data_IF_174956641315
#
_entry.id   IF_174956641315
#
_cell.length_a   1.000
_cell.length_b   1.000
_cell.length_c   1.000
_cell.angle_alpha   90.00
_cell.angle_beta   90.00
_cell.angle_gamma   90.00
#
_symmetry.space_group_name_H-M   'P 1'
#
loop_
_entity.id
_entity.type
_entity.pdbx_description
1 polymer ?
#
# COMPACT_ATOMS: atom_id res chain seq x y z
N UNK A 1 7.32 -15.56 -11.59
CA UNK A 1 6.75 -15.09 -9.74
C UNK A 1 5.23 -13.86 -10.43
N UNK A 2 4.25 -14.60 -9.91
CA UNK A 2 3.31 -14.06 -9.39
C UNK A 2 3.13 -13.22 -8.27
N UNK A 3 2.01 -11.65 -8.44
CA UNK A 3 2.66 -10.60 -7.73
C UNK A 3 0.42 -10.50 -7.17
N UNK A 4 0.60 -10.68 -6.17
CA UNK A 4 -0.66 -10.57 -5.39
C UNK A 4 -1.23 -8.89 -5.49
N UNK A 5 -2.32 -8.48 -5.65
CA UNK A 5 -2.73 -7.52 -4.79
C UNK A 5 -4.03 -7.36 -4.52
N UNK A 6 -3.79 -7.37 -2.98
CA UNK A 6 -5.38 -7.40 -2.21
C UNK A 6 -6.11 -6.24 -2.44
N UNK A 7 -7.32 -6.22 -2.94
CA UNK A 7 -7.69 -5.02 -3.42
C UNK A 7 -9.24 -5.18 -3.22
N UNK A 8 -10.00 -4.19 -2.12
CA UNK A 8 -11.45 -4.34 -2.11
C UNK A 8 -11.98 -3.15 -2.27
N UNK A 9 -12.87 -2.50 -3.59
CA UNK A 9 -13.22 -1.63 -4.23
C UNK A 9 -14.18 -0.50 -3.04
N UNK A 10 -15.40 -1.20 -2.02
CA UNK A 10 -16.49 -1.19 -1.37
C UNK A 10 -15.80 -0.27 -0.51
N UNK A 11 -16.15 0.56 0.23
CA UNK A 11 -16.76 1.14 1.55
C UNK A 11 -14.97 1.31 2.20
N UNK A 12 -14.47 1.30 1.56
CA UNK A 12 -12.65 1.23 2.03
C UNK A 12 -12.41 2.74 2.10
N UNK A 13 -11.04 3.08 3.12
CA UNK A 13 -10.72 4.61 3.06
C UNK A 13 -11.39 5.27 4.19
N UNK A 14 -11.98 4.55 5.11
CA UNK A 14 -13.53 5.42 6.04
C UNK A 14 -12.69 6.93 6.97
N UNK A 15 -11.13 6.64 7.07
CA UNK A 15 -10.64 7.59 7.34
C UNK A 15 -10.16 8.92 7.06
N UNK A 16 -10.98 8.79 5.82
CA UNK A 16 -10.19 9.81 4.55
C UNK A 16 -11.96 10.53 4.52
N UNK A 17 -12.80 10.35 5.00
CA UNK A 17 -14.32 10.74 5.28
C UNK A 17 -14.25 12.53 5.43
N UNK A 18 -13.50 12.78 6.46
CA UNK A 18 -13.87 14.50 6.68
C UNK A 18 -12.83 15.39 5.77
N UNK A 19 -12.69 14.51 4.39
CA UNK A 19 -12.23 15.21 3.33
C UNK A 19 -13.05 14.99 1.89
N UNK A 20 -13.36 13.36 2.08
CA UNK A 20 -13.87 12.77 0.63
C UNK A 20 -15.09 12.37 1.23
N UNK A 21 -15.97 12.40 -0.12
CA UNK A 21 -16.71 11.63 -0.04
C UNK A 21 -16.70 9.89 -0.56
N UNK A 22 -17.80 9.09 0.03
CA UNK A 22 -17.68 8.05 -0.17
C UNK A 22 -17.06 7.56 -1.95
N UNK A 23 -18.09 8.41 -2.58
CA UNK A 23 -17.64 8.21 -3.98
C UNK A 23 -16.02 8.57 -4.92
N UNK A 24 -15.80 9.71 -3.99
CA UNK A 24 -14.33 10.16 -3.84
C UNK A 24 -13.36 9.25 -3.39
N UNK A 25 -13.60 8.63 -2.17
CA UNK A 25 -12.49 7.84 -1.69
C UNK A 25 -12.81 6.29 -2.88
N UNK A 26 -13.66 6.08 -3.12
CA UNK A 26 -13.23 4.51 -3.57
C UNK A 26 -12.90 5.51 -5.14
N UNK A 27 -13.11 5.99 -5.78
CA UNK A 27 -12.20 6.57 -7.02
C UNK A 27 -11.34 6.47 -6.67
N UNK A 28 -10.79 7.55 -5.59
CA UNK A 28 -9.21 7.52 -5.08
C UNK A 28 -8.37 6.27 -5.10
N UNK A 29 -9.10 5.53 -4.28
CA UNK A 29 -8.81 3.80 -4.37
C UNK A 29 -8.46 2.97 -5.05
N UNK A 30 -9.69 3.39 -5.92
CA UNK A 30 -8.80 2.40 -8.12
C UNK A 30 -7.96 3.49 -8.93
N UNK A 31 -7.65 4.90 -8.93
CA UNK A 31 -6.40 5.16 -9.42
C UNK A 31 -5.18 5.12 -8.38
N UNK A 32 -5.01 4.56 -6.90
CA UNK A 32 -4.12 4.28 -6.13
C UNK A 32 -3.42 3.18 -6.94
N UNK A 33 -4.73 2.27 -7.07
CA UNK A 33 -4.63 0.60 -7.25
C UNK A 33 -3.83 0.76 -8.82
N UNK A 34 -4.16 1.63 -9.42
CA UNK A 34 -4.18 1.70 -11.47
C UNK A 34 -2.72 2.28 -10.87
N UNK A 35 -1.79 3.51 -10.07
CA UNK A 35 -0.61 3.14 -9.95
C UNK A 35 0.38 2.54 -9.42
N UNK A 36 -0.09 1.98 -8.04
CA UNK A 36 0.62 0.39 -8.51
C UNK A 36 0.68 0.08 -9.96
N UNK A 37 -0.18 -0.93 -10.07
CA UNK A 37 -0.43 -1.67 -11.03
C UNK A 37 0.52 -1.27 -12.53
N UNK A 38 0.57 0.07 -12.60
CA UNK A 38 1.34 0.88 -13.76
C UNK A 38 2.47 1.12 -13.44
N UNK A 39 3.19 0.78 -12.20
CA UNK A 39 4.73 0.98 -11.80
C UNK A 39 4.95 -0.51 -11.87
N UNK A 40 4.32 -1.33 -11.26
CA UNK A 40 4.96 -3.00 -11.58
C UNK A 40 4.80 -3.40 -13.21
N UNK A 41 3.61 -2.68 -13.69
CA UNK A 41 3.59 -2.84 -15.42
C UNK A 41 5.13 -2.11 -15.96
N UNK A 42 5.40 -0.96 -15.51
CA UNK A 42 6.23 -0.02 -16.12
C UNK A 42 7.92 -1.21 -15.76
N UNK A 43 8.23 -1.91 -14.60
CA UNK A 43 8.88 -2.89 -14.10
C UNK A 43 9.25 -4.02 -14.87
N UNK A 44 8.25 -4.12 -15.59
CA UNK A 44 8.51 -5.39 -16.41
C UNK A 44 7.70 -6.65 -15.64
N UNK A 45 6.46 -6.70 -14.48
CA UNK A 45 6.14 -7.68 -13.61
C UNK A 45 4.67 -7.57 -14.13
N UNK A 46 4.30 -8.31 -15.40
CA UNK A 46 2.91 -8.67 -15.43
C UNK A 46 2.02 -9.49 -15.07
N UNK A 47 3.13 -10.36 -13.93
CA UNK A 47 1.71 -11.48 -13.58
C UNK A 47 0.91 -11.04 -12.52
N UNK A 48 0.30 -10.62 -12.33
CA UNK A 48 -0.40 -9.45 -11.66
C UNK A 48 -2.32 -9.72 -11.25
N UNK A 49 -2.32 -10.62 -10.35
CA UNK A 49 -3.57 -10.44 -10.00
C UNK A 49 -4.03 -9.87 -7.90
N UNK A 50 -5.01 -9.00 -8.89
CA UNK A 50 -5.73 -8.47 -7.66
C UNK A 50 -7.35 -9.35 -6.90
N UNK A 51 -7.30 -9.51 -6.06
CA UNK A 51 -7.91 -10.60 -4.96
C UNK A 51 -8.51 -10.09 -4.21
N UNK A 52 -10.15 -10.13 -4.32
CA UNK A 52 -10.85 -9.36 -3.31
C UNK A 52 -11.56 -10.17 -2.30
N UNK A 53 -11.42 -10.40 -1.18
CA UNK A 53 -12.50 -10.99 -0.47
C UNK A 53 -12.71 -10.86 1.10
N UNK A 54 -13.57 -11.04 1.53
CA UNK A 54 -13.74 -10.94 3.22
C UNK A 54 -12.92 -11.30 4.55
N UNK A 55 -12.07 -12.37 3.90
CA UNK A 55 -10.99 -12.97 4.90
C UNK A 55 -9.29 -12.81 4.24
N UNK A 56 -9.05 -11.45 4.22
CA UNK A 56 -7.70 -11.29 3.64
C UNK A 56 -6.43 -12.53 4.25
N UNK A 57 -6.13 -12.72 5.36
CA UNK A 57 -5.42 -13.92 6.01
C UNK A 57 -6.06 -15.28 5.03
N UNK A 58 -7.17 -15.41 5.11
CA UNK A 58 -7.58 -17.09 4.33
C UNK A 58 -7.24 -17.23 3.14
N UNK A 59 -7.22 -16.19 2.49
CA UNK A 59 -7.10 -16.08 0.66
C UNK A 59 -5.90 -16.15 0.79
N UNK A 60 -5.08 -15.06 1.32
CA UNK A 60 -3.43 -15.16 1.13
C UNK A 60 -2.82 -16.47 1.38
N UNK A 61 -3.23 -17.17 2.60
CA UNK A 61 -2.63 -18.55 2.57
C UNK A 61 -3.01 -19.16 1.98
N UNK A 62 -4.08 -19.36 1.59
CA UNK A 62 -4.68 -20.53 0.20
C UNK A 62 -3.95 -20.27 -1.11
N UNK A 63 -3.44 -18.82 -1.36
CA UNK A 63 -2.80 -18.20 -2.61
C UNK A 63 -1.42 -19.25 -2.45
N UNK A 64 -0.58 -18.69 -1.44
CA UNK A 64 0.65 -18.75 -0.75
C UNK A 64 0.58 -20.92 -0.65
N UNK A 65 -0.04 -21.26 -0.10
CA UNK A 65 -0.16 -22.77 0.17
C UNK A 65 -0.22 -24.02 -1.46
N UNK A 66 -0.36 -22.91 -2.06
CA UNK A 66 -0.69 -23.64 -3.72
C UNK A 66 0.22 -23.35 -4.90
N UNK A 67 1.09 -22.39 -4.51
CA UNK A 67 2.17 -21.35 -5.12
C UNK A 67 3.79 -22.25 -4.95
N UNK A 68 4.61 -22.30 -5.94
CA UNK A 68 5.77 -22.60 -6.00
C UNK A 68 6.70 -21.88 -6.33
N UNK A 69 5.96 -20.98 -7.38
CA UNK A 69 7.32 -19.87 -7.96
C UNK A 69 7.23 -18.57 -6.89
N UNK A 70 8.12 -17.77 -6.78
CA UNK A 70 8.74 -16.52 -5.80
C UNK A 70 7.07 -15.88 -5.95
N UNK A 71 6.42 -14.92 -4.63
CA UNK A 71 5.75 -14.60 -5.05
C UNK A 71 5.82 -13.06 -3.96
N UNK A 72 5.19 -11.90 -4.80
CA UNK A 72 4.87 -10.33 -4.06
C UNK A 72 3.35 -9.79 -3.87
N UNK A 73 3.67 -10.08 -2.78
CA UNK A 73 2.14 -9.58 -2.59
C UNK A 73 2.88 -8.04 -1.82
N UNK A 74 1.99 -6.92 -2.46
CA UNK A 74 1.67 -5.97 -2.20
C UNK A 74 0.37 -4.92 -1.74
N UNK A 75 0.00 -4.12 -1.05
CA UNK A 75 -0.68 -3.45 -0.96
C UNK A 75 -1.12 -2.28 -1.73
N UNK A 76 -2.51 -2.40 -2.61
CA UNK A 76 -2.94 -1.46 -3.35
C UNK A 76 -2.75 0.15 -3.49
N UNK A 77 -2.80 0.39 -2.03
CA UNK A 77 -2.93 2.25 -1.23
C UNK A 77 -1.13 2.36 -1.38
N UNK A 78 -0.31 2.00 -2.04
CA UNK A 78 1.35 2.63 -2.26
C UNK A 78 1.51 3.52 -3.60
N UNK A 79 0.63 4.72 -3.71
CA UNK A 79 0.50 5.36 -5.05
C UNK A 79 2.64 5.61 -5.27
N UNK A 80 2.89 6.01 -3.91
CA UNK A 80 4.19 6.54 -4.50
C UNK A 80 5.52 5.02 -4.66
N UNK A 81 5.36 4.03 -4.75
CA UNK A 81 5.88 3.13 -4.70
C UNK A 81 6.82 3.18 -6.39
N UNK A 82 7.83 3.21 -5.95
CA UNK A 82 8.92 3.17 -7.29
C UNK A 82 9.28 1.80 -8.40
N UNK A 83 9.62 1.95 -9.48
CA UNK A 83 9.77 0.72 -10.20
C UNK A 83 11.03 0.60 -9.46
N UNK A 84 12.15 1.39 -9.08
CA UNK A 84 13.33 0.67 -7.79
C UNK A 84 13.03 0.33 -7.24
N UNK A 85 11.73 0.55 -6.25
CA UNK A 85 11.22 -0.21 -4.89
C UNK A 85 11.10 -1.56 -5.19
N UNK A 86 10.13 -1.77 -6.28
CA UNK A 86 9.79 -2.95 -6.58
C UNK A 86 10.69 -3.95 -6.93
N UNK A 87 11.82 -3.56 -7.77
CA UNK A 87 13.18 -4.30 -8.78
C UNK A 87 13.41 -4.72 -7.15
N UNK A 88 14.22 -3.76 -6.28
CA UNK A 88 15.20 -4.23 -4.85
C UNK A 88 14.77 -5.66 -4.39
N UNK A 89 13.17 -5.41 -4.32
CA UNK A 89 12.57 -6.35 -3.35
C UNK A 89 12.40 -7.41 -3.81
N UNK A 90 12.17 -7.62 -5.37
CA UNK A 90 12.05 -8.64 -5.78
C UNK A 90 13.30 -9.13 -6.48
N UNK A 91 14.72 -8.78 -6.59
CA UNK A 91 16.00 -9.04 -6.74
C UNK A 91 16.21 -9.69 -5.78
N UNK A 92 16.31 -9.65 -4.40
CA UNK A 92 16.75 -10.09 -2.71
C UNK A 92 16.95 -11.75 -3.31
N UNK A 93 18.19 -11.68 -2.32
CA UNK A 93 18.14 -13.48 -2.19
C UNK A 93 17.95 -13.84 -1.06
N UNK A 94 17.45 -13.29 -0.02
CA UNK A 94 17.28 -13.86 1.21
C UNK A 94 15.46 -14.48 0.53
N UNK A 95 14.97 -15.46 1.73
CA UNK A 95 13.62 -16.19 1.89
C UNK A 95 12.51 -15.06 1.87
N UNK A 96 12.68 -14.04 2.80
CA UNK A 96 11.06 -13.18 2.76
C UNK A 96 12.27 -12.09 2.87
N UNK A 97 11.39 -11.10 2.14
CA UNK A 97 11.50 -9.36 2.07
C UNK A 97 10.03 -8.52 2.51
N UNK A 98 10.03 -7.78 3.70
CA UNK A 98 9.36 -7.51 4.51
C UNK A 98 9.49 -6.06 4.14
N UNK A 99 8.54 -5.40 3.87
CA UNK A 99 8.01 -3.43 4.11
C UNK A 99 7.23 -3.41 5.24
N UNK A 100 7.77 -2.42 5.50
CA UNK A 100 6.27 -2.21 7.30
C UNK A 100 5.47 -0.80 6.30
N UNK A 101 4.29 -1.19 6.61
CA UNK A 101 3.39 0.33 6.65
C UNK A 101 3.21 0.88 7.99
N UNK A 102 2.50 2.29 7.89
CA UNK A 102 2.51 3.07 9.19
C UNK A 102 1.63 2.26 10.18
N UNK A 103 1.60 2.45 11.67
CA UNK A 103 1.20 1.56 12.42
C UNK A 103 1.33 0.30 12.66
N UNK A 104 2.23 -0.06 11.90
CA UNK A 104 2.88 -1.31 12.39
C UNK A 104 2.22 -2.81 11.11
N UNK A 105 1.47 -2.10 10.30
CA UNK A 105 0.69 -2.94 9.19
C UNK A 105 2.54 -3.42 8.18
N UNK A 106 1.84 -4.55 7.58
CA UNK A 106 3.20 -4.48 6.46
C UNK A 106 2.04 -4.26 4.49
N UNK A 107 2.93 -4.10 4.14
CA UNK A 107 2.91 -3.03 2.77
C UNK A 107 3.42 -3.81 1.86
N UNK A 108 4.59 -4.49 2.01
CA UNK A 108 5.09 -5.42 0.82
C UNK A 108 5.54 -6.92 1.40
N UNK A 109 5.29 -7.67 1.49
CA UNK A 109 5.67 -9.11 1.26
C UNK A 109 6.06 -9.89 0.00
N UNK A 110 7.32 -9.89 0.15
CA UNK A 110 8.34 -11.18 -1.23
C UNK A 110 8.39 -12.11 -0.61
N UNK A 111 8.20 -13.19 -0.90
CA UNK A 111 8.81 -14.93 -0.68
C UNK A 111 9.04 -15.34 -1.81
N UNK A 112 10.59 -15.64 -1.48
CA UNK A 112 10.86 -16.57 -2.42
C UNK A 112 10.85 -18.22 -2.84
N UNK A 113 10.19 -18.99 -1.98
CA UNK A 113 9.21 -20.51 -1.91
C UNK A 113 7.89 -19.66 -0.44
N UNK A 114 6.77 -19.59 -1.72
CA UNK A 114 5.64 -19.40 -0.71
C UNK A 114 5.26 -20.43 -0.02
N UNK A 115 5.52 -21.51 -0.14
CA UNK A 115 5.26 -22.87 0.64
C UNK A 115 5.81 -23.15 1.85
N UNK A 116 6.65 -22.19 2.43
CA UNK A 116 7.69 -22.16 3.58
C UNK A 116 6.75 -20.78 4.32
N UNK A 117 6.13 -19.98 4.09
CA UNK A 117 5.38 -18.90 4.73
C UNK A 117 3.99 -18.68 4.95
N UNK A 118 3.97 -18.34 6.12
CA UNK A 118 1.83 -17.95 6.28
C UNK A 118 2.23 -16.32 6.49
N UNK A 119 0.51 -15.88 6.03
CA UNK A 119 0.71 -14.35 6.36
C UNK A 119 -0.30 -14.57 7.93
N UNK A 120 -0.26 -13.62 8.68
CA UNK A 120 -1.22 -12.59 9.67
C UNK A 120 -0.96 -10.83 9.62
N UNK A 121 -1.95 -10.58 8.94
CA UNK A 121 -2.69 -9.18 8.68
C UNK A 121 -3.11 -8.48 9.59
N UNK A 122 -3.33 -9.31 11.23
CA UNK A 122 -4.35 -8.97 12.14
C UNK A 122 -3.47 -7.81 12.85
N UNK A 123 -3.60 -7.25 13.19
CA UNK A 123 -2.83 -6.26 14.62
C UNK A 123 -1.42 -5.66 13.85
N UNK A 124 -0.60 -5.74 14.28
CA UNK A 124 1.43 -5.54 14.29
C UNK A 124 1.94 -6.53 13.47
N UNK A 125 0.74 -6.87 11.90
CA UNK A 125 1.29 -7.59 11.19
C UNK A 125 2.68 -7.50 10.70
N UNK A 126 3.64 -6.37 10.90
CA UNK A 126 4.51 -6.06 10.51
C UNK A 126 5.67 -7.09 11.56
N UNK A 127 5.41 -7.09 12.84
CA UNK A 127 6.00 -7.94 14.12
C UNK A 127 5.38 -9.38 13.88
N UNK A 128 3.92 -9.65 13.49
CA UNK A 128 3.61 -11.13 13.47
C UNK A 128 4.39 -11.82 11.79
N UNK A 129 4.53 -11.16 10.84
CA UNK A 129 5.28 -11.73 10.39
C UNK A 129 7.04 -12.11 10.22
N UNK A 130 7.50 -10.77 11.02
CA UNK A 130 8.99 -11.09 11.31
C UNK A 130 8.93 -12.28 12.40
N UNK A 131 7.99 -12.38 13.18
CA UNK A 131 8.10 -13.36 13.74
C UNK A 131 7.44 -14.86 12.96
N UNK A 132 6.89 -15.08 11.98
CA UNK A 132 6.62 -15.95 11.44
C UNK A 132 7.94 -16.53 10.75
N UNK A 133 8.69 -15.74 10.15
CA UNK A 133 10.14 -15.60 9.36
C UNK A 133 10.78 -16.31 10.39
N UNK A 134 11.20 -15.66 11.48
CA UNK A 134 11.88 -16.45 12.49
C UNK A 134 11.67 -17.85 12.78
N UNK A 135 10.41 -18.00 13.43
CA UNK A 135 9.98 -19.39 13.84
C UNK A 135 10.15 -20.44 12.65
N UNK A 136 10.05 -20.19 11.29
CA UNK A 136 10.51 -21.01 10.40
C UNK A 136 11.93 -21.19 9.82
N UNK A 137 12.96 -20.26 10.27
CA UNK A 137 14.66 -19.95 10.51
C UNK A 137 14.55 -19.94 8.87
N UNK A 138 13.77 -18.65 8.66
CA UNK A 138 14.05 -18.15 7.18
C UNK A 138 14.96 -16.83 7.26
N UNK A 139 15.62 -16.60 6.10
CA UNK A 139 16.67 -15.49 5.90
C UNK A 139 15.39 -14.16 5.79
N UNK A 140 15.31 -13.46 6.48
CA UNK A 140 14.70 -12.52 6.36
C UNK A 140 15.43 -10.92 6.13
N UNK A 141 15.03 -10.19 5.17
CA UNK A 141 15.11 -8.75 4.74
C UNK A 141 14.09 -7.71 5.30
N UNK A 142 14.43 -6.65 6.09
CA UNK A 142 13.47 -5.58 6.38
C UNK A 142 13.66 -4.61 4.86
N UNK A 143 12.84 -4.09 4.55
CA UNK A 143 13.13 -3.35 3.17
C UNK A 143 12.30 -1.76 3.77
N UNK A 144 13.27 -1.22 4.11
CA UNK A 144 13.24 0.34 5.00
C UNK A 144 12.82 1.25 3.62
N UNK A 145 11.85 1.96 2.83
CA UNK A 145 11.73 2.45 1.92
C UNK A 145 11.09 3.84 2.50
N UNK A 146 10.56 5.07 2.62
CA UNK A 146 9.54 5.96 2.66
C UNK A 146 8.75 5.89 1.76
N UNK A 147 8.88 5.36 0.38
CA UNK A 147 8.20 5.47 -0.28
C UNK A 147 7.07 3.85 -0.27
N UNK A 148 7.61 2.71 -0.13
CA UNK A 148 7.11 1.60 0.59
C UNK A 148 6.40 1.23 1.65
N UNK A 149 6.62 2.31 2.62
CA UNK A 149 5.80 2.55 4.24
C UNK A 149 5.01 3.63 3.94
N UNK A 150 4.59 4.51 2.77
CA UNK A 150 4.01 5.51 2.80
C UNK A 150 2.62 4.92 1.79
N UNK A 151 1.26 3.86 2.82
CA UNK A 151 0.22 3.68 2.75
C UNK A 151 -0.77 5.02 2.81
N UNK A 152 -1.73 5.16 2.11
CA UNK A 152 -2.56 6.39 2.13
C UNK A 152 -4.09 5.97 2.68
N UNK A 153 -4.11 6.40 3.78
CA UNK A 153 -5.27 5.92 5.40
C UNK A 153 -6.01 6.92 5.77
N UNK A 154 -5.18 8.31 6.19
CA UNK A 154 -6.13 8.65 6.92
C UNK A 154 -5.45 10.23 6.11
N UNK A 155 -6.20 11.37 6.39
CA UNK A 155 -6.22 12.53 5.88
C UNK A 155 -4.79 13.23 5.48
N UNK A 156 -4.14 13.19 6.83
CA UNK A 156 -2.52 13.70 6.91
C UNK A 156 -1.62 12.64 5.80
N UNK A 157 -1.92 11.71 5.27
CA UNK A 157 -1.29 10.74 4.13
C UNK A 157 -1.22 11.63 2.87
N UNK A 158 -2.62 12.13 2.50
CA UNK A 158 -2.95 13.04 1.73
C UNK A 158 -1.87 13.94 0.82
N UNK A 159 -1.14 14.33 2.41
CA UNK A 159 -0.41 15.63 1.79
C UNK A 159 0.97 15.06 1.23
N UNK A 160 1.12 13.86 1.62
CA UNK A 160 2.48 12.75 1.00
C UNK A 160 2.28 12.70 -0.67
N UNK A 161 0.87 12.30 -0.82
CA UNK A 161 0.62 11.92 -2.34
C UNK A 161 0.41 12.93 -3.04
N UNK A 162 0.33 13.99 -2.22
CA UNK A 162 -0.04 15.90 -3.14
C UNK A 162 1.44 16.09 -3.50
N UNK A 163 2.12 15.78 -2.55
CA UNK A 163 3.87 16.42 -2.78
C UNK A 163 4.49 15.77 -3.52
N UNK A 164 5.23 14.34 -3.21
CA UNK A 164 5.78 12.98 -3.86
C UNK A 164 5.10 12.31 -5.40
N UNK A 165 3.25 12.37 -5.16
CA UNK A 165 2.62 11.52 -6.07
C UNK A 165 3.04 11.70 -7.15
N UNK A 166 2.74 11.34 -8.57
CA UNK A 166 3.11 11.49 -9.71
C UNK A 166 2.25 10.71 -10.83
N UNK A 167 1.07 10.20 -10.03
CA UNK A 167 0.18 9.15 -11.00
C UNK A 167 -1.21 9.67 -10.72
N UNK A 168 -2.33 8.71 -11.30
CA UNK A 168 -3.37 9.08 -11.77
C UNK A 168 -4.05 9.79 -10.20
N UNK A 169 -3.99 8.95 -9.14
CA UNK A 169 -4.05 9.11 -7.90
C UNK A 169 -3.72 10.93 -7.57
N UNK A 170 -2.39 10.92 -7.50
CA UNK A 170 -2.30 12.68 -7.22
C UNK A 170 -3.19 13.34 -8.42
N UNK A 171 -3.06 13.57 -9.17
CA UNK A 171 -3.97 14.34 -10.23
C UNK A 171 -5.46 14.07 -9.78
N UNK A 172 -6.04 13.45 -9.42
CA UNK A 172 -7.38 13.33 -8.89
C UNK A 172 -7.63 14.32 -7.69
N UNK A 173 -6.92 14.06 -6.47
CA UNK A 173 -6.78 15.08 -5.43
C UNK A 173 -6.99 15.91 -6.24
N UNK A 174 -6.05 17.03 -7.17
CA UNK A 174 -6.06 17.90 -7.18
C UNK A 174 -7.20 18.54 -8.21
N UNK A 175 -8.11 17.55 -9.21
CA UNK A 175 -8.90 17.43 -9.96
C UNK A 175 -10.39 18.14 -9.14
N UNK A 176 -10.29 16.99 -7.85
CA UNK A 176 -11.42 17.04 -6.72
C UNK A 176 -11.31 18.71 -5.79
N UNK A 177 -9.70 19.68 -6.17
CA UNK A 177 -9.69 20.63 -5.11
C UNK A 177 -9.20 20.29 -3.75
N UNK A 178 -8.97 19.25 -3.59
CA UNK A 178 -7.99 18.54 -2.77
C UNK A 178 -6.29 19.55 -2.69
N UNK A 179 -6.21 20.12 -1.87
CA UNK A 179 -4.73 20.58 -2.04
C UNK A 179 -4.23 21.01 -0.74
N UNK A 180 -2.71 21.28 -0.43
CA UNK A 180 -2.01 21.87 0.71
C UNK A 180 -2.30 23.22 1.28
N UNK A 181 -2.43 23.31 2.34
CA UNK A 181 -2.58 24.78 3.03
C UNK A 181 -1.12 24.78 4.63
N UNK A 182 -0.43 25.48 3.90
CA UNK A 182 0.88 25.85 4.82
C UNK A 182 0.03 26.86 5.99
N UNK A 183 -0.11 26.18 7.20
CA UNK A 183 -0.33 26.62 8.39
C UNK A 183 0.55 26.97 9.92
N UNK A 184 1.18 27.87 10.25
CA UNK A 184 2.17 27.88 11.50
C UNK A 184 3.29 27.20 10.90
N UNK A 185 3.86 26.94 9.95
CA UNK A 185 4.90 25.99 9.62
C UNK A 185 4.91 24.69 9.09
N UNK A 186 3.30 24.39 9.69
CA UNK A 186 3.01 23.35 9.01
C UNK A 186 2.17 22.72 8.06
N UNK A 187 2.54 21.68 7.38
CA UNK A 187 1.70 21.20 5.85
C UNK A 187 0.14 20.74 6.31
N UNK A 188 -0.84 21.12 5.94
CA UNK A 188 -1.93 20.70 6.32
C UNK A 188 -2.96 20.25 5.09
N UNK A 189 -3.35 19.48 4.95
CA UNK A 189 -4.55 18.92 3.49
C UNK A 189 -5.74 19.90 3.96
N UNK A 190 -6.25 20.65 2.60
CA UNK A 190 -7.82 20.97 3.03
C UNK A 190 -8.51 21.00 1.44
N UNK A 191 -9.90 21.41 1.00
CA UNK A 191 -10.50 21.13 0.45
C UNK A 191 -10.71 22.73 -0.25
N UNK A 192 -10.90 22.92 -1.22
CA UNK A 192 -10.72 24.45 -1.81
C UNK A 192 -12.28 24.77 -2.11
N UNK A 193 -12.73 25.92 -1.30
CA UNK A 193 -13.73 26.07 -1.04
C UNK A 193 -14.48 25.98 -0.20
N UNK A 194 -13.80 25.29 0.85
CA UNK A 194 -14.18 24.91 1.82
C UNK A 194 -14.39 26.01 3.06
N UNK A 195 -15.10 27.28 3.28
CA UNK A 195 -14.50 28.44 4.31
C UNK A 195 -14.10 27.96 5.47
N UNK A 196 -13.16 27.87 6.03
CA UNK A 196 -12.25 28.45 7.09
C UNK A 196 -13.30 28.53 8.22
N UNK A 197 -14.05 27.68 8.94
CA UNK A 197 -14.44 28.41 9.90
C UNK A 197 -13.33 28.69 11.46
N UNK A 198 -12.88 29.81 11.00
CA UNK A 198 -12.18 30.53 12.00
C UNK A 198 -13.49 30.59 12.67
N UNK A 199 -13.39 30.12 13.84
CA UNK A 199 -14.47 30.66 15.09
C UNK A 199 -13.71 31.82 15.91
N UNK A 200 -14.47 32.63 15.75
CA UNK A 200 -13.64 33.71 16.53
C UNK A 200 -13.02 33.28 17.93
#
# INVERSE_FOLDING_TARGET
MKIIVPYKKKGGKSRLSPLLSLSEREELAEYMLEDVVATLSKAGLEDVYIVSDEGLNAVLNKIISNSTDPMLIIMPDLPLISIENVLDVTSSNEDVVISPGRGGGTNILFLRDPSTFRVDYHGASFLNHLQIAKDMGLLTRVYESFYASCDIDEVDDLAELIIHGRGKSSQYLNSIGISLQITSGRVHVKREGSKDLIRP
#
